data_IF_551254663133
#
_entry.id   IF_551254663133
#
_cell.length_a   1.000
_cell.length_b   1.000
_cell.length_c   1.000
_cell.angle_alpha   90.00
_cell.angle_beta   90.00
_cell.angle_gamma   90.00
#
_symmetry.space_group_name_H-M   'P 1'
#
loop_
_entity.id
_entity.type
_entity.pdbx_description
1 polymer ?
#
# COMPACT_ATOMS: atom_id res chain seq x y z
N UNK A 1 6.71 1.93 59.14
CA UNK A 1 6.35 3.13 58.72
C UNK A 1 6.35 4.23 57.77
N UNK A 2 7.98 4.72 57.87
CA UNK A 2 9.24 5.59 57.33
C UNK A 2 9.29 4.94 55.65
N UNK A 3 9.88 3.22 55.92
CA UNK A 3 10.11 3.08 54.78
C UNK A 3 8.82 2.80 53.64
N UNK A 4 7.73 2.33 54.04
CA UNK A 4 6.64 2.19 52.90
C UNK A 4 5.96 3.86 52.31
N UNK A 5 6.21 4.68 53.36
CA UNK A 5 5.52 5.93 52.90
C UNK A 5 7.21 6.57 51.66
N UNK A 6 8.46 5.93 51.84
CA UNK A 6 8.62 5.92 50.45
C UNK A 6 8.55 5.66 49.43
N UNK A 7 8.59 3.97 49.73
CA UNK A 7 7.97 3.30 48.36
C UNK A 7 6.69 4.04 47.59
N UNK A 8 5.49 4.32 48.05
CA UNK A 8 4.66 4.93 47.99
C UNK A 8 4.72 6.02 47.03
N UNK A 9 5.49 6.95 47.41
CA UNK A 9 5.74 8.11 46.98
C UNK A 9 6.94 7.63 45.87
N UNK A 10 7.99 6.95 45.57
CA UNK A 10 8.11 6.40 44.19
C UNK A 10 7.27 5.59 43.01
N UNK A 11 6.09 4.91 43.86
CA UNK A 11 5.61 4.38 42.87
C UNK A 11 4.60 5.43 42.40
N UNK A 12 4.09 7.10 43.20
CA UNK A 12 3.02 7.56 42.53
C UNK A 12 4.23 8.63 41.26
N UNK A 13 5.62 9.10 41.41
CA UNK A 13 6.88 9.25 40.76
C UNK A 13 6.38 8.50 39.50
N UNK A 14 6.82 7.33 39.74
CA UNK A 14 6.71 6.45 38.48
C UNK A 14 5.39 6.66 37.93
N UNK A 15 3.99 6.21 38.30
CA UNK A 15 2.90 6.41 37.63
C UNK A 15 2.66 7.27 37.26
N UNK A 16 2.75 8.63 37.67
CA UNK A 16 2.80 10.04 36.75
C UNK A 16 3.82 10.04 35.40
N UNK A 17 4.95 9.67 35.57
CA UNK A 17 6.05 9.69 35.02
C UNK A 17 5.37 8.55 33.23
N UNK A 18 4.29 7.74 33.54
CA UNK A 18 4.16 6.79 32.84
C UNK A 18 2.64 7.72 32.35
N UNK A 19 1.77 7.93 32.98
CA UNK A 19 0.89 9.00 32.36
C UNK A 19 1.03 9.77 31.68
N UNK A 20 1.85 10.58 32.04
CA UNK A 20 2.96 11.52 31.48
C UNK A 20 3.40 11.29 30.32
N UNK A 21 3.79 10.09 29.60
CA UNK A 21 3.70 9.61 28.59
C UNK A 21 2.48 9.01 27.66
N UNK A 22 2.16 8.24 28.52
CA UNK A 22 1.13 7.82 27.45
C UNK A 22 0.16 8.99 26.96
N UNK A 23 0.16 10.12 27.67
CA UNK A 23 -0.89 11.78 27.37
C UNK A 23 -0.14 12.10 26.14
N UNK A 24 1.13 12.36 26.07
CA UNK A 24 2.03 12.48 24.94
C UNK A 24 2.26 11.38 23.86
N UNK A 25 1.71 10.11 24.00
CA UNK A 25 1.56 9.09 22.71
C UNK A 25 0.18 9.50 22.27
N UNK A 26 -0.66 9.31 23.15
CA UNK A 26 -2.45 9.64 22.61
C UNK A 26 -2.74 11.06 21.85
N UNK A 27 -1.88 12.17 22.07
CA UNK A 27 -2.01 13.12 21.25
C UNK A 27 -1.10 13.28 20.02
N UNK A 28 -0.17 11.98 19.75
CA UNK A 28 0.88 12.16 18.84
C UNK A 28 0.07 11.09 17.81
N UNK A 29 -0.85 10.04 18.12
CA UNK A 29 -1.42 9.78 17.65
C UNK A 29 -2.91 9.92 17.34
N UNK A 30 -3.29 10.91 17.96
CA UNK A 30 -4.44 11.89 17.61
C UNK A 30 -4.05 13.00 16.52
N UNK A 31 -3.31 13.63 16.66
CA UNK A 31 -2.58 14.28 15.66
C UNK A 31 -2.16 13.46 14.37
N UNK A 32 -1.56 12.28 14.08
CA UNK A 32 -1.33 11.48 13.08
C UNK A 32 -2.57 11.38 12.65
N UNK A 33 -3.73 10.37 13.14
CA UNK A 33 -5.19 9.84 12.74
C UNK A 33 -5.82 11.10 11.88
N UNK A 34 -5.79 12.39 12.07
CA UNK A 34 -6.24 13.21 12.09
C UNK A 34 -5.31 13.97 10.39
N UNK A 35 -4.18 13.52 10.28
CA UNK A 35 -3.32 14.13 8.97
C UNK A 35 -4.05 12.49 8.18
N UNK A 36 -4.39 11.59 8.54
CA UNK A 36 -4.44 10.48 7.67
C UNK A 36 -5.66 11.08 7.17
N UNK A 37 -7.05 11.05 8.35
CA UNK A 37 -8.19 11.54 7.49
C UNK A 37 -8.26 12.22 6.88
N UNK A 38 -7.81 13.65 6.94
CA UNK A 38 -7.59 14.80 5.93
C UNK A 38 -7.14 14.15 4.51
N UNK A 39 -5.83 13.39 4.73
CA UNK A 39 -5.63 12.37 3.13
C UNK A 39 -6.63 12.01 2.16
N UNK A 40 -7.28 11.19 3.47
CA UNK A 40 -8.44 9.95 2.65
C UNK A 40 -9.41 11.16 2.10
N UNK A 41 -10.05 12.53 2.95
CA UNK A 41 -10.99 12.69 2.48
C UNK A 41 -10.32 13.66 1.00
N UNK A 42 -9.17 14.23 0.97
CA UNK A 42 -8.37 14.73 0.04
C UNK A 42 -8.67 13.64 -1.94
N UNK A 43 -7.91 12.20 -1.24
CA UNK A 43 -7.96 11.59 -2.24
C UNK A 43 -9.63 10.94 -2.79
N UNK A 44 -10.77 10.82 -1.82
CA UNK A 44 -11.88 10.62 -2.41
C UNK A 44 -12.62 11.75 -3.61
N UNK A 45 -12.33 12.89 -3.40
CA UNK A 45 -12.80 14.31 -3.68
C UNK A 45 -11.82 14.40 -4.81
N UNK A 46 -10.59 14.08 -5.30
CA UNK A 46 -10.19 13.76 -6.30
C UNK A 46 -10.49 12.69 -7.14
N UNK A 47 -11.05 11.96 -6.64
CA UNK A 47 -11.65 10.68 -7.46
C UNK A 47 -12.68 10.85 -7.80
N UNK A 48 -13.89 11.46 -7.07
CA UNK A 48 -15.35 11.87 -7.22
C UNK A 48 -15.40 12.80 -8.51
N UNK A 49 -14.13 13.31 -8.72
CA UNK A 49 -14.19 14.00 -10.26
C UNK A 49 -13.95 13.20 -11.28
N UNK A 50 -13.93 12.26 -11.25
CA UNK A 50 -12.84 11.45 -12.81
C UNK A 50 -14.83 10.54 -13.14
N UNK A 51 -15.55 10.36 -12.90
CA UNK A 51 -16.98 9.54 -12.93
C UNK A 51 -18.27 10.66 -13.49
N UNK A 52 -17.82 11.86 -13.99
CA UNK A 52 -18.54 12.41 -15.39
C UNK A 52 -17.91 12.93 -16.20
N UNK A 53 -17.59 12.02 -17.19
CA UNK A 53 -18.22 11.88 -18.55
C UNK A 53 -19.08 11.34 -19.24
N UNK A 54 -20.25 11.87 -19.61
CA UNK A 54 -21.00 11.66 -20.67
C UNK A 54 -21.46 10.35 -21.49
N UNK A 55 -22.62 9.99 -21.01
CA UNK A 55 -23.36 9.56 -22.95
C UNK A 55 -24.77 9.86 -22.01
N UNK A 56 -25.28 10.66 -22.91
CA UNK A 56 -26.65 10.97 -23.32
C UNK A 56 -26.95 9.73 -24.10
N UNK A 57 -28.26 9.09 -24.52
CA UNK A 57 -28.64 8.01 -25.26
C UNK A 57 -28.78 6.84 -25.83
N UNK A 58 -29.91 6.02 -25.20
CA UNK A 58 -30.95 5.21 -26.42
C UNK A 58 -30.58 4.11 -25.86
N UNK A 59 -31.82 3.26 -25.20
CA UNK A 59 -32.70 2.76 -25.93
C UNK A 59 -32.34 0.86 -25.23
N UNK A 60 -33.44 0.08 -24.95
CA UNK A 60 -33.57 -1.09 -24.56
C UNK A 60 -33.29 -2.16 -25.29
N UNK A 61 -33.13 -3.39 -24.86
CA UNK A 61 -32.98 -4.59 -25.18
C UNK A 61 -32.10 -5.73 -24.39
N UNK A 62 -32.78 -6.24 -24.05
CA UNK A 62 -32.48 -7.57 -23.21
C UNK A 62 -32.07 -8.36 -24.62
N UNK A 63 -30.92 -9.07 -24.01
CA UNK A 63 -29.87 -10.23 -25.27
C UNK A 63 -28.50 -10.84 -24.26
N UNK A 64 -28.73 -11.63 -24.12
CA UNK A 64 -27.79 -12.35 -23.57
C UNK A 64 -26.29 -12.63 -24.43
N UNK A 65 -25.55 -11.78 -23.82
CA UNK A 65 -24.49 -11.79 -24.86
C UNK A 65 -23.04 -12.52 -23.93
N UNK A 66 -22.81 -13.91 -24.06
CA UNK A 66 -21.48 -15.04 -23.70
C UNK A 66 -20.50 -13.87 -24.42
N UNK A 67 -19.61 -13.58 -23.52
CA UNK A 67 -18.16 -12.70 -23.82
C UNK A 67 -17.57 -14.09 -24.37
N UNK A 68 -16.82 -14.04 -25.23
CA UNK A 68 -15.74 -14.89 -26.02
C UNK A 68 -14.56 -14.73 -25.13
N UNK A 69 -14.00 -16.01 -24.65
CA UNK A 69 -12.48 -15.56 -23.67
C UNK A 69 -11.48 -15.52 -25.07
N UNK A 70 -10.96 -14.16 -24.97
CA UNK A 70 -9.61 -13.69 -26.01
C UNK A 70 -8.58 -14.90 -25.73
N UNK A 71 -8.57 -16.10 -26.46
CA UNK A 71 -7.37 -16.84 -26.89
C UNK A 71 -5.90 -15.85 -26.71
N UNK A 72 -5.45 -15.10 -26.12
CA UNK A 72 -4.14 -14.47 -26.21
C UNK A 72 -3.18 -15.21 -26.52
N UNK A 73 -2.58 -15.06 -27.72
CA UNK A 73 -1.82 -15.60 -28.26
C UNK A 73 -0.22 -14.84 -27.73
N UNK A 74 0.61 -15.46 -27.41
CA UNK A 74 1.53 -14.99 -26.20
C UNK A 74 2.65 -14.25 -28.25
N UNK A 75 2.41 -12.69 -27.98
CA UNK A 75 3.44 -12.23 -29.20
C UNK A 75 4.75 -11.91 -28.37
N UNK A 76 5.56 -12.32 -28.73
CA UNK A 76 6.75 -11.78 -28.00
C UNK A 76 7.35 -10.10 -28.99
N UNK A 77 7.27 -9.13 -28.41
CA UNK A 77 7.29 -8.09 -28.98
C UNK A 77 8.13 -7.01 -27.78
N UNK A 78 9.68 -6.72 -27.86
CA UNK A 78 10.61 -6.14 -26.70
C UNK A 78 10.47 -4.84 -28.15
N UNK A 79 9.97 -3.87 -27.09
CA UNK A 79 10.93 -2.68 -27.03
C UNK A 79 10.22 -1.71 -26.86
N UNK A 80 10.30 -0.46 -25.13
CA UNK A 80 10.54 0.26 -25.38
C UNK A 80 9.34 1.48 -25.22
N UNK A 81 7.91 1.12 -24.73
CA UNK A 81 7.44 1.77 -23.87
C UNK A 81 7.29 1.18 -22.42
N UNK A 82 8.14 1.70 -21.65
CA UNK A 82 7.47 0.98 -20.41
C UNK A 82 5.96 1.93 -19.38
N UNK A 83 5.09 1.15 -19.52
CA UNK A 83 3.69 1.61 -19.39
C UNK A 83 4.12 2.39 -17.99
N UNK A 84 3.52 3.33 -17.39
CA UNK A 84 3.90 3.90 -16.27
C UNK A 84 3.07 2.74 -15.50
N UNK A 85 4.17 2.71 -14.14
CA UNK A 85 3.61 1.55 -12.88
C UNK A 85 3.40 2.10 -11.53
N UNK A 86 2.64 2.27 -10.96
CA UNK A 86 2.30 2.87 -9.84
C UNK A 86 3.51 2.01 -8.83
N UNK A 87 4.33 2.34 -7.90
CA UNK A 87 4.93 2.67 -6.70
C UNK A 87 4.39 1.75 -5.77
N UNK A 88 4.32 0.40 -5.07
CA UNK A 88 3.73 -0.44 -4.22
C UNK A 88 4.00 0.20 -2.83
N UNK A 89 5.02 1.56 -2.64
CA UNK A 89 5.37 2.32 -1.46
C UNK A 89 4.48 3.42 -1.36
N UNK A 90 5.18 4.08 -2.23
CA UNK A 90 4.68 5.77 -2.33
C UNK A 90 3.88 5.87 -3.11
N UNK A 91 2.63 5.44 -3.49
CA UNK A 91 2.15 5.30 -4.48
C UNK A 91 1.89 6.45 -5.80
N UNK A 92 3.24 6.66 -6.42
CA UNK A 92 3.42 7.23 -7.47
C UNK A 92 3.58 6.91 -8.57
N UNK A 93 2.75 7.34 -9.88
CA UNK A 93 3.30 6.76 -10.74
C UNK A 93 4.31 7.09 -11.80
N UNK A 94 4.79 6.43 -12.17
CA UNK A 94 6.70 6.27 -12.87
C UNK A 94 7.04 5.49 -13.61
N UNK A 95 7.62 6.02 -15.21
CA UNK A 95 7.66 5.53 -15.84
C UNK A 95 8.78 4.01 -15.85
N UNK A 96 9.33 4.66 -14.80
CA UNK A 96 11.15 3.89 -14.07
C UNK A 96 10.55 3.23 -13.03
N UNK A 97 9.36 2.51 -12.85
CA UNK A 97 9.32 1.67 -11.71
C UNK A 97 9.78 0.32 -12.46
N UNK A 98 10.27 -0.68 -11.40
CA UNK A 98 10.82 -2.16 -11.57
C UNK A 98 10.12 -2.91 -10.79
N UNK A 99 9.74 -3.98 -11.19
CA UNK A 99 9.83 -5.08 -10.43
C UNK A 99 10.70 -5.58 -9.56
N UNK A 100 10.01 -5.80 -8.29
CA UNK A 100 10.48 -7.10 -6.95
C UNK A 100 11.13 -8.12 -8.19
N UNK A 101 12.64 -8.61 -7.90
CA UNK A 101 12.96 -9.73 -8.74
C UNK A 101 12.84 -11.04 -8.16
N UNK A 102 12.36 -10.80 -6.95
CA UNK A 102 11.80 -12.07 -6.12
C UNK A 102 10.28 -12.97 -6.78
N UNK A 103 9.35 -11.76 -6.70
CA UNK A 103 8.20 -12.28 -6.97
C UNK A 103 7.79 -11.93 -8.44
N UNK A 104 8.34 -11.18 -8.94
CA UNK A 104 7.79 -10.29 -9.90
C UNK A 104 6.37 -9.09 -9.60
N UNK A 105 6.01 -8.88 -8.40
CA UNK A 105 4.29 -9.03 -8.08
C UNK A 105 4.32 -7.49 -7.62
N UNK A 106 5.20 -6.71 -6.66
CA UNK A 106 5.06 -5.82 -6.76
C UNK A 106 6.14 -4.57 -7.36
N UNK A 107 5.99 -3.33 -7.15
CA UNK A 107 6.75 -2.41 -8.24
C UNK A 107 7.14 -1.09 -7.86
N UNK A 108 8.30 -1.01 -7.55
CA UNK A 108 9.02 0.17 -7.25
C UNK A 108 9.70 1.35 -7.80
N UNK A 109 9.61 2.75 -7.14
CA UNK A 109 10.30 3.48 -8.31
C UNK A 109 11.33 3.87 -7.75
N UNK A 110 11.64 3.30 -6.90
CA UNK A 110 13.35 3.09 -6.42
C UNK A 110 13.82 2.23 -5.18
N UNK A 111 14.77 2.25 -5.19
CA UNK A 111 15.24 1.04 -3.93
C UNK A 111 14.88 1.20 -3.03
N UNK A 112 14.94 2.67 -2.72
CA UNK A 112 14.44 3.16 -1.98
C UNK A 112 13.19 3.29 -1.09
N UNK A 113 12.01 3.06 -2.28
CA UNK A 113 10.67 2.35 -2.10
C UNK A 113 10.76 1.01 -1.74
N UNK A 114 11.60 0.35 -2.41
CA UNK A 114 11.49 -1.05 -2.39
C UNK A 114 12.08 -1.65 -0.99
N UNK A 115 13.17 -0.79 -0.44
CA UNK A 115 13.92 -0.85 1.33
C UNK A 115 13.07 -0.86 1.94
N UNK A 116 11.92 0.05 2.28
CA UNK A 116 11.18 0.25 2.99
C UNK A 116 10.12 -0.15 3.16
N UNK A 117 9.66 -1.08 2.02
CA UNK A 117 8.50 -1.93 1.61
C UNK A 117 9.15 -3.44 2.08
N UNK A 118 10.07 -3.67 2.11
CA UNK A 118 10.89 -4.91 1.76
C UNK A 118 10.02 -5.61 3.63
N UNK A 119 10.21 -4.58 4.61
CA UNK A 119 9.52 -5.11 6.12
C UNK A 119 8.42 -5.75 6.05
N UNK A 120 7.44 -5.41 5.14
CA UNK A 120 6.21 -5.64 5.29
C UNK A 120 6.05 -7.25 4.01
N UNK A 121 7.18 -6.67 3.11
CA UNK A 121 6.85 -7.35 1.73
C UNK A 121 7.45 -8.89 1.83
N UNK A 122 8.43 -8.73 2.43
CA UNK A 122 9.52 -10.00 2.50
C UNK A 122 9.03 -11.51 3.12
N UNK A 123 8.20 -11.30 4.39
CA UNK A 123 7.46 -12.55 4.29
C UNK A 123 6.32 -13.04 3.50
N UNK A 124 5.92 -12.43 2.97
CA UNK A 124 4.59 -12.74 1.66
C UNK A 124 5.68 -13.16 0.16
N UNK A 125 6.81 -12.45 -0.19
CA UNK A 125 7.41 -12.74 -1.12
C UNK A 125 8.10 -13.93 -1.55
N UNK A 126 8.32 -14.89 -0.42
CA UNK A 126 8.73 -15.82 -0.12
C UNK A 126 8.06 -16.91 -0.88
N UNK A 127 6.54 -16.42 -0.81
CA UNK A 127 5.60 -17.46 -1.22
C UNK A 127 5.40 -17.58 -2.49
N UNK A 128 6.33 -16.36 -3.01
CA UNK A 128 5.82 -16.47 -4.74
C UNK A 128 7.06 -16.59 -5.96
N UNK A 129 7.72 -17.33 -5.44
CA UNK A 129 9.18 -17.91 -6.04
C UNK A 129 8.87 -18.48 -7.11
N UNK A 130 8.72 -17.52 -8.68
CA UNK A 130 8.75 -18.22 -9.33
C UNK A 130 9.21 -19.30 -9.87
N UNK A 131 9.20 -20.56 -9.43
CA UNK A 131 9.76 -22.05 -10.07
C UNK A 131 10.13 -21.43 -11.47
N UNK A 132 11.47 -20.98 -12.16
CA UNK A 132 12.01 -21.03 -13.52
C UNK A 132 12.31 -22.69 -13.63
N UNK A 133 10.98 -23.02 -14.58
CA UNK A 133 11.17 -24.45 -14.97
C UNK A 133 12.47 -24.31 -15.88
N UNK A 134 13.81 -25.05 -15.13
CA UNK A 134 14.41 -25.44 -16.46
C UNK A 134 14.72 -26.69 -17.27
N UNK A 135 13.60 -26.49 -18.11
CA UNK A 135 13.39 -28.21 -19.17
C UNK A 135 14.85 -28.20 -19.50
N UNK A 136 15.35 -29.13 -19.32
CA UNK A 136 16.32 -29.98 -19.62
C UNK A 136 16.37 -31.09 -20.56
N UNK A 137 17.06 -30.64 -21.72
CA UNK A 137 17.29 -31.48 -23.20
C UNK A 137 17.68 -32.72 -22.75
#
# INVERSE_FOLDING_TARGET
>A
MYEENRLLKDNFISLKSTVDHLSRQQQYLSAHVGLLERRVISLEEANGRNIVRDKDGGDNTSGSFELPLPRIIPEPCESTSKTPHLCDYCYRMSKNCFHCAQCGQEWYCSEHCQRLRSIVHEPICRGFCKTTYTERV
#
